data_IF_463903587807
#
_entry.id   IF_463903587807
#
_cell.length_a   1.000
_cell.length_b   1.000
_cell.length_c   1.000
_cell.angle_alpha   90.00
_cell.angle_beta   90.00
_cell.angle_gamma   90.00
#
_symmetry.space_group_name_H-M   'P 1'
#
loop_
_entity.id
_entity.type
_entity.pdbx_description
1 polymer ?
#
# COMPACT_ATOMS: atom_id res chain seq x y z
N UNK A 1 -10.98 1.51 25.10
CA UNK A 1 -12.38 1.19 24.43
C UNK A 1 -12.70 2.51 23.46
N UNK A 2 -11.81 3.70 22.85
CA UNK A 2 -12.38 4.44 22.06
C UNK A 2 -11.82 3.81 20.32
N UNK A 3 -10.97 3.09 20.30
CA UNK A 3 -10.94 2.87 18.84
C UNK A 3 -11.49 2.02 18.33
N UNK A 4 -12.19 0.73 18.88
CA UNK A 4 -12.87 -0.20 18.43
C UNK A 4 -14.21 0.12 17.82
N UNK A 5 -14.67 1.14 18.12
CA UNK A 5 -15.89 1.90 17.14
C UNK A 5 -15.69 2.48 16.04
N UNK A 6 -14.19 2.91 16.01
CA UNK A 6 -13.80 3.67 14.67
C UNK A 6 -13.14 3.09 13.54
N UNK A 7 -13.14 1.91 13.60
CA UNK A 7 -13.06 1.58 12.49
C UNK A 7 -13.39 0.00 12.07
N UNK A 8 -13.81 -0.93 11.08
CA UNK A 8 -14.20 -2.23 11.36
C UNK A 8 -12.82 -2.87 10.65
N UNK A 9 -12.43 -3.99 11.29
CA UNK A 9 -11.53 -4.56 10.78
C UNK A 9 -11.29 -6.10 10.86
N UNK A 10 -11.15 -7.36 9.76
CA UNK A 10 -10.95 -8.56 10.11
C UNK A 10 -10.29 -8.76 10.95
N UNK A 11 -9.52 -8.06 11.46
CA UNK A 11 -7.99 -8.37 12.34
C UNK A 11 -8.82 -8.92 13.72
N UNK A 12 -8.23 -9.98 14.22
CA UNK A 12 -8.76 -10.30 16.06
C UNK A 12 -7.51 -9.42 16.61
N UNK A 13 -7.98 -9.30 17.73
CA UNK A 13 -7.28 -8.66 18.93
C UNK A 13 -5.72 -8.70 18.76
N UNK A 14 -5.37 -10.28 19.31
CA UNK A 14 -4.26 -10.88 19.13
C UNK A 14 -3.18 -10.55 17.60
N UNK A 15 -4.11 -10.18 16.40
CA UNK A 15 -3.19 -9.97 15.44
C UNK A 15 -3.03 -8.62 15.11
N UNK A 16 -4.00 -7.45 16.00
CA UNK A 16 -4.07 -5.99 16.20
C UNK A 16 -2.89 -5.69 17.27
N UNK A 17 -2.63 -6.50 18.03
CA UNK A 17 -1.41 -6.75 19.22
C UNK A 17 0.08 -6.81 18.51
N UNK A 18 0.26 -7.85 17.71
CA UNK A 18 0.97 -8.77 16.75
C UNK A 18 1.44 -7.16 15.73
N UNK A 19 0.67 -6.85 15.05
CA UNK A 19 0.96 -5.67 14.11
C UNK A 19 1.50 -5.00 14.76
N UNK A 20 0.83 -4.23 16.07
CA UNK A 20 1.53 -2.76 16.94
C UNK A 20 3.18 -3.35 17.41
N UNK A 21 3.46 -4.18 17.81
CA UNK A 21 4.87 -4.99 18.13
C UNK A 21 5.35 -4.59 16.76
N UNK A 22 5.24 -5.26 15.55
CA UNK A 22 6.21 -5.90 14.36
C UNK A 22 6.20 -4.07 13.75
N UNK A 23 5.27 -3.24 13.49
CA UNK A 23 5.58 -1.81 13.25
C UNK A 23 6.14 -1.21 14.02
N UNK A 24 5.74 -0.77 15.67
CA UNK A 24 7.20 -0.40 16.30
C UNK A 24 8.59 -0.15 16.24
N UNK A 25 8.70 -1.28 15.73
CA UNK A 25 10.24 -2.01 15.26
C UNK A 25 10.80 -1.38 13.98
N UNK A 26 9.62 -0.81 12.82
CA UNK A 26 9.97 -0.78 11.48
C UNK A 26 10.48 0.70 11.44
N UNK A 27 11.85 0.87 11.14
CA UNK A 27 12.39 2.30 10.88
C UNK A 27 11.37 3.14 9.94
N UNK A 28 11.28 3.94 9.99
CA UNK A 28 10.52 5.44 9.18
C UNK A 28 11.10 5.05 7.74
N UNK A 29 12.66 5.03 7.94
CA UNK A 29 13.19 4.95 6.56
C UNK A 29 13.07 3.65 5.67
N UNK A 30 12.74 2.67 6.21
CA UNK A 30 12.32 1.52 5.73
C UNK A 30 10.68 1.48 5.20
N UNK A 31 10.31 2.51 5.37
CA UNK A 31 8.63 2.64 5.06
C UNK A 31 8.32 2.98 3.41
N UNK A 32 8.93 1.79 2.24
CA UNK A 32 8.09 2.66 1.19
C UNK A 32 7.18 2.90 0.69
N UNK A 33 6.79 4.08 0.19
CA UNK A 33 5.44 4.39 -0.10
C UNK A 33 5.58 3.82 -1.57
N UNK A 34 3.99 4.02 -2.54
CA UNK A 34 3.75 4.37 -3.87
C UNK A 34 2.51 4.37 -3.90
N UNK A 35 2.17 5.27 -4.88
CA UNK A 35 1.12 6.02 -5.17
C UNK A 35 0.75 5.51 -6.89
N UNK A 36 -0.80 5.72 -6.81
CA UNK A 36 -1.27 5.15 -8.41
C UNK A 36 -1.96 6.55 -8.45
N UNK A 37 -1.63 7.09 -9.74
CA UNK A 37 -1.84 8.62 -10.26
C UNK A 37 -2.32 8.11 -11.63
N UNK A 38 -2.16 9.53 -12.28
CA UNK A 38 -3.05 9.32 -13.56
C UNK A 38 -1.74 8.97 -14.56
N UNK A 39 -1.03 9.03 -14.95
CA UNK A 39 -0.01 8.03 -15.17
C UNK A 39 -0.16 6.14 -15.38
N UNK A 40 -0.80 5.63 -13.73
CA UNK A 40 -1.00 4.32 -13.99
C UNK A 40 -2.58 3.86 -14.16
N UNK A 41 -3.29 4.99 -15.34
CA UNK A 41 -4.37 4.70 -15.23
C UNK A 41 -5.22 5.40 -16.60
N UNK A 42 -6.25 5.21 -17.09
CA UNK A 42 -6.87 5.54 -18.51
C UNK A 42 -7.98 5.85 -17.57
N UNK A 43 -8.90 6.98 -18.20
CA UNK A 43 -10.35 7.89 -18.04
C UNK A 43 -11.11 7.24 -18.60
N UNK A 44 -12.25 6.80 -17.88
CA UNK A 44 -13.56 6.21 -18.79
C UNK A 44 -14.57 6.73 -18.49
N UNK A 45 -15.62 6.33 -18.92
CA UNK A 45 -17.09 6.48 -18.63
C UNK A 45 -17.94 5.34 -18.75
N UNK A 46 -18.65 5.08 -17.31
CA UNK A 46 -19.45 4.05 -17.58
C UNK A 46 -20.66 4.41 -18.45
N UNK A 47 -21.53 3.41 -18.20
CA UNK A 47 -22.60 3.65 -18.97
C UNK A 47 -23.60 4.21 -18.28
N UNK A 48 -23.70 4.64 -16.96
CA UNK A 48 -24.55 5.24 -16.85
C UNK A 48 -23.93 6.95 -16.09
N UNK A 49 -22.58 7.05 -16.90
CA UNK A 49 -22.91 8.17 -17.16
C UNK A 49 -21.46 8.99 -16.04
N UNK A 50 -20.88 8.31 -15.37
CA UNK A 50 -20.29 8.09 -14.38
C UNK A 50 -18.73 8.62 -15.09
N UNK A 51 -17.75 9.49 -14.58
CA UNK A 51 -16.42 9.02 -15.04
C UNK A 51 -15.45 8.59 -13.95
N UNK A 52 -14.35 7.49 -14.36
CA UNK A 52 -13.72 6.75 -13.39
C UNK A 52 -12.21 6.58 -14.06
N UNK A 53 -11.19 6.53 -13.34
CA UNK A 53 -10.18 6.08 -13.39
C UNK A 53 -9.98 4.53 -13.69
N UNK A 54 -9.66 3.80 -14.89
CA UNK A 54 -9.62 2.21 -14.73
C UNK A 54 -7.95 2.00 -14.91
N UNK A 55 -7.46 1.33 -13.78
CA UNK A 55 -5.77 1.42 -13.71
C UNK A 55 -5.76 0.40 -15.05
N UNK A 56 -4.62 1.01 -15.19
CA UNK A 56 -3.17 -0.36 -16.43
C UNK A 56 -3.14 -0.79 -15.74
N UNK A 57 -3.15 -1.80 -15.96
CA UNK A 57 -2.66 -2.90 -15.19
C UNK A 57 -0.78 -3.60 -15.14
N UNK A 58 -0.05 -3.17 -16.74
CA UNK A 58 0.70 -3.36 -16.64
C UNK A 58 1.66 -2.27 -15.81
N UNK A 59 1.14 -1.49 -15.70
CA UNK A 59 1.75 0.27 -15.25
C UNK A 59 1.58 -0.39 -13.46
N UNK A 60 0.50 -1.12 -13.31
CA UNK A 60 0.09 -1.17 -11.78
C UNK A 60 1.13 -2.98 -11.68
N UNK A 61 1.41 -3.73 -12.04
CA UNK A 61 2.65 -4.89 -11.97
C UNK A 61 4.05 -3.88 -11.60
N UNK A 62 4.73 -2.76 -12.43
CA UNK A 62 5.74 -2.40 -12.64
C UNK A 62 5.82 -1.96 -11.31
N UNK A 63 4.54 -1.26 -10.92
CA UNK A 63 4.86 0.01 -9.49
C UNK A 63 4.73 -1.41 -8.34
N UNK A 64 4.53 -2.32 -8.37
CA UNK A 64 4.06 -3.37 -7.39
C UNK A 64 5.67 -4.31 -7.50
N UNK A 65 6.03 -4.23 -8.85
CA UNK A 65 7.15 -5.01 -8.61
C UNK A 65 8.82 -4.18 -8.27
N UNK A 66 8.25 -2.90 -8.77
CA UNK A 66 9.52 -2.03 -8.11
C UNK A 66 9.46 -1.35 -6.36
N UNK A 67 8.07 -1.49 -6.06
CA UNK A 67 7.73 -1.54 -4.47
C UNK A 67 8.80 -3.19 -3.55
N UNK A 68 8.24 -3.96 -4.06
CA UNK A 68 9.14 -5.12 -3.40
C UNK A 68 10.57 -5.73 -3.81
N UNK A 69 10.56 -4.68 -4.76
CA UNK A 69 12.15 -4.79 -5.04
C UNK A 69 12.99 -5.33 -3.58
N UNK A 70 14.33 -6.51 -3.93
CA UNK A 70 15.38 -5.85 -2.81
C UNK A 70 16.01 -4.85 -2.47
N UNK A 71 16.17 -4.25 -1.57
CA UNK A 71 17.04 -2.87 -1.80
C UNK A 71 18.52 -3.12 -1.65
N UNK A 72 19.08 -2.30 -2.49
CA UNK A 72 19.92 -2.71 -3.25
C UNK A 72 21.04 -2.87 -2.75
N UNK A 73 22.23 -3.87 -2.76
CA UNK A 73 23.18 -4.52 -1.75
C UNK A 73 24.12 -3.31 -1.29
N UNK A 74 24.22 -2.05 -1.91
CA UNK A 74 24.77 -1.22 -1.29
C UNK A 74 24.71 -0.66 0.49
N UNK A 75 23.27 -1.04 0.81
CA UNK A 75 23.06 -0.68 2.11
C UNK A 75 23.45 -1.84 3.59
N UNK A 76 23.72 -3.25 3.55
CA UNK A 76 24.83 -4.34 3.75
C UNK A 76 26.00 -4.11 4.51
N UNK A 77 26.46 -2.79 4.48
CA UNK A 77 27.84 -3.09 5.01
C UNK A 77 28.30 -1.62 4.86
N UNK A 78 27.51 -0.66 6.36
CA UNK A 78 27.60 0.04 7.24
C UNK A 78 27.14 -0.12 8.41
#
# INVERSE_FOLDING_TARGET
AALQAAFETDLTLAEIVDLAVVTSRVPADQIAMAGIDQSCTRAWVTPGGASVLIVDSGAMEALITALFAPPPAAMAAQ
#
